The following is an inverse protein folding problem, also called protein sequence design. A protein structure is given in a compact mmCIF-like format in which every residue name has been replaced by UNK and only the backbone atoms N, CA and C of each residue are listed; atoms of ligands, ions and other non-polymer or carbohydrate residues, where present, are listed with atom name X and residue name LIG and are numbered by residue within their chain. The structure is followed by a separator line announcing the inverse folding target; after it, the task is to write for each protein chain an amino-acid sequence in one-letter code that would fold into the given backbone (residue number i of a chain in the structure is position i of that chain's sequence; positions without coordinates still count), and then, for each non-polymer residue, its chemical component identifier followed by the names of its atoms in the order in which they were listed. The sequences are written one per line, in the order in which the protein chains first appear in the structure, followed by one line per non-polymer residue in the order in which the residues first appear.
data_IF_852325096021
#
_entry.id   IF_852325096021
#
_cell.length_a   1.000
_cell.length_b   1.000
_cell.length_c   1.000
_cell.angle_alpha   90.00
_cell.angle_beta   90.00
_cell.angle_gamma   90.00
#
_symmetry.space_group_name_H-M   'P 1'
#
loop_
_entity.id
_entity.type
_entity.pdbx_description
1 polymer ?
#
# COMPACT_ATOMS: atom_id res chain seq x y z
N UNK A 1 11.82 4.76 -4.33
CA UNK A 1 10.18 4.98 -5.25
C UNK A 1 9.72 3.75 -5.33
N UNK A 2 8.19 3.60 -4.92
CA UNK A 2 7.46 2.34 -5.79
C UNK A 2 6.41 2.97 -6.21
N UNK A 3 6.37 2.29 -7.55
CA UNK A 3 5.45 2.58 -8.98
C UNK A 3 3.98 1.71 -8.68
N UNK A 4 3.23 2.29 -9.21
CA UNK A 4 1.98 1.78 -8.74
C UNK A 4 0.90 1.69 -10.13
N UNK A 5 0.57 0.76 -10.64
CA UNK A 5 0.01 0.40 -11.84
C UNK A 5 -1.55 0.90 -11.56
N UNK A 6 -1.82 2.44 -11.77
CA UNK A 6 -2.92 2.94 -11.36
C UNK A 6 -3.19 4.19 -11.82
N UNK A 7 -4.43 4.29 -12.60
CA UNK A 7 -5.41 5.51 -12.91
C UNK A 7 -5.16 6.65 -12.12
N UNK A 8 -4.39 7.61 -12.25
CA UNK A 8 -4.36 8.77 -11.25
C UNK A 8 -5.46 9.91 -11.69
N UNK A 9 -5.67 10.07 -12.78
CA UNK A 9 -6.76 10.97 -13.05
C UNK A 9 -8.22 10.57 -12.20
N UNK A 10 -8.33 9.10 -12.62
CA UNK A 10 -10.06 8.39 -11.45
C UNK A 10 -9.40 8.70 -9.81
N UNK A 11 -8.65 9.45 -9.32
CA UNK A 11 -8.28 9.44 -7.75
C UNK A 11 -8.72 10.77 -7.70
N UNK A 12 -10.13 11.07 -6.49
CA UNK A 12 -10.37 12.01 -5.46
C UNK A 12 -9.66 12.79 -4.72
N UNK A 13 -9.20 13.81 -4.83
CA UNK A 13 -8.00 14.57 -3.70
C UNK A 13 -8.76 14.53 -2.31
N UNK A 14 -8.24 14.41 -1.59
CA UNK A 14 -8.50 13.98 0.25
C UNK A 14 -7.19 14.20 1.03
N UNK A 15 -7.91 15.49 1.97
CA UNK A 15 -6.90 15.79 3.10
C UNK A 15 -6.36 14.32 4.02
N UNK A 16 -4.71 15.04 4.46
CA UNK A 16 -4.27 13.78 5.03
C UNK A 16 -5.02 13.54 6.46
N UNK A 17 -5.12 14.93 7.17
CA UNK A 17 -6.02 15.06 8.19
C UNK A 17 -6.90 14.02 8.09
N UNK A 18 -8.16 14.31 7.46
CA UNK A 18 -9.14 13.59 7.13
C UNK A 18 -9.28 11.85 6.87
N UNK A 19 -7.77 11.71 5.95
CA UNK A 19 -7.23 10.24 5.67
C UNK A 19 -6.87 9.42 7.50
N UNK A 20 -5.80 10.13 7.85
CA UNK A 20 -5.42 9.89 9.43
C UNK A 20 -7.26 9.76 10.48
N UNK A 21 -8.06 10.27 10.41
CA UNK A 21 -8.88 10.29 11.49
C UNK A 21 -9.76 8.99 10.30
N UNK A 22 -9.67 8.67 9.52
CA UNK A 22 -10.14 7.43 8.75
C UNK A 22 -9.32 6.27 9.37
N UNK A 23 -8.24 5.98 9.17
CA UNK A 23 -6.95 4.94 9.27
C UNK A 23 -7.14 4.78 10.60
N UNK A 24 -7.62 5.72 11.70
CA UNK A 24 -7.42 5.30 13.15
C UNK A 24 -8.74 4.43 13.35
N UNK A 25 -9.42 4.47 12.64
CA UNK A 25 -10.84 3.85 12.96
C UNK A 25 -11.08 2.87 11.70
N UNK A 26 -9.94 2.02 10.91
CA UNK A 26 -9.74 0.67 10.54
C UNK A 26 -9.43 -0.38 11.77
N UNK A 27 -10.05 -1.33 11.15
CA UNK A 27 -10.02 -2.94 12.27
C UNK A 27 -8.41 -3.33 11.89
N UNK A 28 -8.33 -3.73 13.03
CA UNK A 28 -7.20 -4.62 13.16
C UNK A 28 -6.61 -5.92 12.23
N UNK A 29 -6.74 -5.56 11.46
CA UNK A 29 -6.25 -6.96 10.26
C UNK A 29 -5.76 -6.83 9.05
N UNK A 30 -5.80 -7.52 7.83
CA UNK A 30 -5.20 -7.00 6.85
C UNK A 30 -5.92 -6.24 6.13
N UNK A 31 -5.23 -5.30 4.95
CA UNK A 31 -5.79 -4.27 4.18
C UNK A 31 -6.94 -4.66 3.06
N UNK A 32 -6.81 -6.30 2.95
CA UNK A 32 -7.66 -6.66 2.12
C UNK A 32 -9.30 -6.83 2.91
N UNK A 33 -9.46 -6.85 3.93
CA UNK A 33 -10.56 -7.02 4.53
C UNK A 33 -11.07 -5.93 5.74
N UNK A 34 -9.91 -4.91 5.76
CA UNK A 34 -9.86 -3.89 6.67
C UNK A 34 -10.83 -2.92 6.22
N UNK A 35 -11.61 -2.66 6.71
CA UNK A 35 -12.77 -1.29 6.70
C UNK A 35 -12.97 -0.86 8.21
N UNK A 36 -13.90 0.21 7.81
CA UNK A 36 -14.22 1.04 9.21
C UNK A 36 -15.81 1.95 8.40
N UNK A 37 -16.59 2.84 9.69
CA UNK A 37 -17.26 3.29 8.94
C UNK A 37 -17.37 4.87 10.33
N UNK A 38 -17.48 5.67 9.58
CA UNK A 38 -16.94 6.23 10.23
C UNK A 38 -18.19 7.96 9.34
N UNK A 39 -18.86 8.63 10.91
CA UNK A 39 -19.82 9.51 10.05
C UNK A 39 -21.14 9.05 8.92
N UNK A 40 -21.35 7.67 9.07
CA UNK A 40 -22.52 7.24 8.18
C UNK A 40 -21.66 7.01 6.78
N UNK A 41 -20.44 7.01 6.37
CA UNK A 41 -19.87 6.67 5.41
C UNK A 41 -18.97 5.50 5.95
N UNK A 42 -18.59 4.38 4.50
CA UNK A 42 -18.00 3.69 4.54
C UNK A 42 -16.75 3.17 3.97
N UNK A 43 -15.69 2.89 4.86
CA UNK A 43 -14.16 3.01 3.70
C UNK A 43 -13.40 2.03 4.37
N UNK A 44 -12.50 1.34 2.73
CA UNK A 44 -12.46 0.25 2.81
C UNK A 44 -10.84 0.53 2.22
N UNK A 45 -9.99 -0.21 1.62
CA UNK A 45 -8.95 -0.62 1.18
C UNK A 45 -9.06 -0.71 -0.22
N UNK A 46 -8.49 -1.08 -1.43
CA UNK A 46 -8.35 -1.75 -2.66
C UNK A 46 -6.45 -2.34 -2.81
N UNK A 47 -6.32 -3.25 -2.40
CA UNK A 47 -4.91 -3.53 -2.40
C UNK A 47 -3.76 -3.35 -3.63
N UNK A 48 -2.45 -2.78 -3.30
CA UNK A 48 -1.95 -2.48 -4.44
C UNK A 48 -1.05 -3.73 -4.44
N UNK A 49 0.06 -3.69 -3.16
CA UNK A 49 1.01 -4.46 -2.90
C UNK A 49 0.67 -4.96 -1.37
N UNK A 50 1.33 -6.24 -1.80
CA UNK A 50 1.71 -7.46 -0.78
C UNK A 50 3.09 -7.73 -0.69
N UNK A 51 3.93 -7.56 0.13
CA UNK A 51 4.71 -7.55 0.36
C UNK A 51 5.50 -9.50 0.80
N UNK A 52 6.47 -9.96 0.27
CA UNK A 52 6.74 -11.02 1.19
C UNK A 52 6.64 -10.77 2.47
N UNK A 53 7.29 -12.16 3.30
CA UNK A 53 7.52 -12.08 4.24
C UNK A 53 9.45 -11.80 4.83
N UNK A 54 9.20 -10.46 4.94
CA UNK A 54 10.96 -11.09 5.39
C UNK A 54 11.55 -11.47 6.96
N UNK A 55 11.66 -12.73 6.73
CA UNK A 55 12.30 -13.46 7.81
C UNK A 55 13.53 -12.91 8.96
N UNK A 56 13.59 -12.41 9.77
CA UNK A 56 14.76 -11.66 10.59
C UNK A 56 15.04 -12.47 11.97
N UNK A 57 13.96 -14.21 11.32
CA UNK A 57 13.47 -15.13 12.51
C UNK A 57 13.22 -15.29 13.82
N UNK A 58 13.12 -14.83 14.75
CA UNK A 58 11.90 -14.83 15.99
C UNK A 58 10.99 -14.47 15.51
N UNK A 59 11.22 -13.15 14.74
CA UNK A 59 10.02 -12.30 14.06
C UNK A 59 9.95 -12.14 12.32
N UNK A 60 8.98 -11.97 11.87
CA UNK A 60 8.55 -11.95 10.53
C UNK A 60 7.97 -10.77 10.09
N UNK A 61 8.28 -9.87 8.95
CA UNK A 61 7.94 -8.79 9.13
C UNK A 61 7.03 -8.82 7.27
N UNK A 62 5.53 -8.15 7.10
CA UNK A 62 5.06 -8.26 5.87
C UNK A 62 4.78 -6.45 5.87
N UNK A 63 4.87 -6.05 4.28
CA UNK A 63 3.79 -4.73 4.54
C UNK A 63 3.13 -4.45 3.39
N UNK A 64 2.30 -4.55 3.49
CA UNK A 64 0.65 -3.96 2.61
C UNK A 64 0.48 -2.46 2.01
N UNK A 65 0.04 -2.15 1.17
CA UNK A 65 -0.25 -1.31 0.46
C UNK A 65 -1.42 -1.14 -0.21
N UNK A 66 -2.56 -0.22 0.24
CA UNK A 66 -3.75 -0.45 -0.39
C UNK A 66 -4.15 1.50 -0.77
N UNK A 67 -4.88 1.21 -1.61
CA UNK A 67 -5.39 2.49 -1.71
C UNK A 67 -6.69 2.70 -0.66
N UNK A 68 -6.97 3.98 -0.46
CA UNK A 68 -8.45 4.30 0.56
C UNK A 68 -9.62 4.38 -0.62
N UNK A 69 -10.63 3.91 -0.02
CA UNK A 69 -12.23 3.80 -0.93
C UNK A 69 -13.09 3.96 -0.45
N UNK A 70 -13.43 4.88 -0.56
CA UNK A 70 -15.11 5.32 0.04
C UNK A 70 -16.12 4.11 -0.80
N UNK A 71 -17.48 3.30 0.04
CA UNK A 71 -17.67 2.84 -0.45
C UNK A 71 -19.28 2.98 -0.08
N UNK A 72 -20.18 1.85 -1.05
CA UNK A 72 -21.72 2.10 -1.41
C UNK A 72 -22.11 1.15 0.31
N UNK A 73 -23.17 0.69 0.67
CA UNK A 73 -24.06 0.59 1.81
C UNK A 73 -23.57 -1.03 1.28
N UNK A 74 -23.21 -1.51 0.19
CA UNK A 74 -23.10 -3.10 -0.20
C UNK A 74 -21.48 -3.52 0.34
N UNK A 75 -20.87 -2.53 0.54
CA UNK A 75 -19.04 -2.23 0.75
C UNK A 75 -18.69 -2.59 -1.05
N UNK A 76 -19.24 -2.18 -1.99
CA UNK A 76 -18.55 -1.78 -3.21
C UNK A 76 -18.08 -0.29 -3.82
N UNK A 77 -16.58 -0.70 -4.21
CA UNK A 77 -16.16 0.62 -4.38
C UNK A 77 -16.72 2.07 -4.89
N UNK A 78 -17.06 2.75 -4.63
CA UNK A 78 -17.43 4.17 -5.31
C UNK A 78 -16.69 5.24 -5.68
N UNK A 79 -15.68 5.40 -4.65
CA UNK A 79 -14.36 6.74 -5.07
C UNK A 79 -13.51 5.63 -4.52
N UNK A 80 -12.09 6.28 -5.34
CA UNK A 80 -10.82 6.02 -4.91
C UNK A 80 -10.20 7.43 -4.79
N UNK A 81 -9.47 7.31 -4.00
CA UNK A 81 -9.41 8.87 -2.90
C UNK A 81 -7.43 8.97 -3.27
N UNK A 82 -6.72 10.60 -3.61
CA UNK A 82 -5.50 10.00 -3.87
C UNK A 82 -4.39 9.81 -2.70
N UNK A 83 -4.66 8.89 -1.74
CA UNK A 83 -4.43 8.51 -0.48
C UNK A 83 -4.05 6.77 -0.58
N UNK A 84 -2.78 6.41 0.15
CA UNK A 84 -2.09 5.17 0.63
C UNK A 84 -2.09 4.66 1.27
N UNK A 85 -2.63 3.48 2.34
CA UNK A 85 -2.34 2.88 3.28
C UNK A 85 -1.45 2.09 3.33
N UNK A 86 -0.23 2.09 4.50
CA UNK A 86 0.44 1.22 4.41
C UNK A 86 0.46 0.29 5.63
N UNK A 87 0.13 -0.69 5.83
CA UNK A 87 0.25 -1.42 7.23
C UNK A 87 1.34 -2.62 6.85
N UNK A 88 1.95 -2.47 8.25
CA UNK A 88 3.06 -3.38 8.93
C UNK A 88 2.28 -4.54 9.53
N UNK A 89 2.55 -5.85 9.37
CA UNK A 89 2.15 -6.95 9.75
C UNK A 89 3.40 -7.64 10.65
N UNK A 90 3.20 -7.93 11.50
CA UNK A 90 4.33 -8.46 12.16
C UNK A 90 3.55 -10.36 12.99
N UNK A 91 4.35 -10.88 12.53
CA UNK A 91 4.08 -12.67 13.21
C UNK A 91 5.27 -13.16 13.76
N UNK A 92 5.06 -13.44 14.89
CA UNK A 92 5.86 -14.37 15.59
C UNK A 92 4.93 -16.09 16.09
N UNK A 93 6.25 -16.92 16.26
CA UNK A 93 5.68 -18.40 15.74
C UNK A 93 7.11 -19.07 14.93
N UNK A 94 6.28 -20.59 14.55
CA UNK A 94 7.31 -21.31 14.13
C UNK A 94 6.65 -22.57 13.40
N UNK A 95 7.13 -23.44 12.18
CA UNK A 95 6.22 -24.48 11.82
C UNK A 95 6.36 -25.42 12.98
N UNK A 96 6.57 -25.15 13.90
CA UNK A 96 6.41 -26.33 15.08
C UNK A 96 5.76 -25.42 16.13
N UNK A 97 4.86 -24.51 15.94
CA UNK A 97 3.81 -23.80 17.07
C UNK A 97 2.99 -22.87 16.26
N UNK A 98 2.01 -22.59 16.94
CA UNK A 98 1.20 -21.24 16.42
C UNK A 98 1.63 -19.97 15.93
N UNK A 99 1.21 -19.29 14.95
CA UNK A 99 1.77 -18.27 14.61
C UNK A 99 1.03 -16.92 15.22
N UNK A 100 1.20 -16.16 16.17
CA UNK A 100 0.60 -14.88 16.52
C UNK A 100 0.75 -13.59 15.58
N UNK A 101 0.08 -13.12 15.13
CA UNK A 101 -0.08 -11.91 13.98
C UNK A 101 -0.45 -10.74 15.49
N UNK A 102 0.11 -9.61 14.74
CA UNK A 102 0.00 -7.97 15.73
C UNK A 102 -0.21 -7.27 13.79
N UNK A 103 -1.28 -6.15 13.70
CA UNK A 103 -1.51 -5.80 13.24
C UNK A 103 -1.46 -4.48 13.41
N UNK A 104 -0.13 -3.29 12.84
CA UNK A 104 -0.26 -1.87 13.20
C UNK A 104 -1.09 -1.45 12.74
N UNK A 105 -1.65 0.22 13.22
CA UNK A 105 -2.55 1.05 12.73
C UNK A 105 -1.57 1.50 11.21
N UNK A 106 -2.47 1.46 10.10
CA UNK A 106 -2.03 1.83 8.58
C UNK A 106 -1.35 3.20 8.94
N UNK A 107 -0.45 3.13 8.44
CA UNK A 107 0.54 4.97 8.25
C UNK A 107 -0.43 5.29 6.59
N UNK A 108 -0.51 6.52 6.96
CA UNK A 108 -1.56 7.34 5.94
C UNK A 108 -0.23 8.27 4.95
N UNK A 109 -0.80 8.10 3.52
CA UNK A 109 0.78 8.66 2.38
C UNK A 109 -0.67 9.52 1.50
N UNK A 110 0.05 10.35 0.79
CA UNK A 110 -0.49 10.74 -0.34
C UNK A 110 0.24 10.09 -1.43
N UNK A 111 -0.29 10.01 -2.71
CA UNK A 111 -0.24 9.52 -3.89
C UNK A 111 0.44 10.98 -4.65
N UNK A 112 1.19 10.47 -5.16
CA UNK A 112 1.46 11.90 -5.86
C UNK A 112 2.12 11.08 -7.40
N UNK A 113 1.80 12.05 -8.54
CA UNK A 113 1.96 12.08 -10.01
C UNK A 113 3.76 12.47 -10.30
N UNK A 114 4.16 11.93 -10.68
CA UNK A 114 6.19 12.05 -11.14
C UNK A 114 6.05 11.63 -12.59
N UNK A 115 5.98 12.88 -13.71
CA UNK A 115 6.67 12.32 -14.49
C UNK A 115 8.23 12.25 -14.96
N UNK A 116 8.30 11.11 -15.48
CA UNK A 116 9.98 10.81 -15.56
C UNK A 116 9.98 11.16 -17.18
N UNK A 117 10.75 12.11 -17.84
CA UNK A 117 10.96 12.39 -18.63
C UNK A 117 11.92 11.57 -19.54
N UNK A 118 11.73 11.15 -20.86
CA UNK A 118 12.31 10.44 -22.15
C UNK A 118 13.86 10.80 -21.86
N UNK A 119 14.87 9.86 -21.22
CA UNK A 119 15.73 10.18 -21.85
C UNK A 119 16.78 9.91 -22.86
N UNK A 120 16.90 10.40 -24.07
CA UNK A 120 17.74 10.06 -25.37
C UNK A 120 18.99 10.00 -25.09
N UNK A 121 19.73 8.76 -24.83
CA UNK A 121 21.27 8.53 -24.80
C UNK A 121 21.54 8.81 -26.09
N UNK A 122 22.81 9.81 -26.10
CA UNK A 122 22.92 10.09 -27.65
C UNK A 122 24.17 8.71 -27.73
N UNK A 123 24.48 8.64 -29.21
CA UNK A 123 25.08 7.41 -30.14
C UNK A 123 26.39 7.22 -29.15
N UNK A 124 27.15 6.81 -28.62
CA UNK A 124 28.46 6.62 -28.38
C UNK A 124 28.87 4.94 -28.84
N UNK A 125 30.45 5.02 -29.11
CA UNK A 125 31.26 4.08 -29.26
C UNK A 125 31.10 3.40 -28.01
N UNK A 126 31.69 2.14 -27.98
CA UNK A 126 31.75 1.79 -26.63
C UNK A 126 32.88 0.45 -27.16
N UNK A 127 34.16 0.42 -26.55
CA UNK A 127 35.16 -0.11 -27.03
C UNK A 127 35.52 -1.57 -25.48
N UNK A 128 35.29 -2.74 -26.14
CA UNK A 128 35.27 -3.69 -25.41
C UNK A 128 36.74 -5.00 -25.58
N UNK A 129 37.18 -5.29 -24.60
CA UNK A 129 38.22 -6.47 -24.80
C UNK A 129 37.58 -7.87 -25.11
N UNK A 130 37.98 -8.40 -25.74
CA UNK A 130 37.31 -10.02 -26.30
C UNK A 130 38.06 -10.67 -24.75
N UNK A 131 36.99 -11.39 -24.10
CA UNK A 131 37.74 -12.70 -23.39
C UNK A 131 37.72 -13.72 -24.20
N UNK A 132 39.23 -13.98 -23.73
CA UNK A 132 39.77 -15.47 -24.23
C UNK A 132 39.33 -16.50 -23.31
#
# INVERSE_FOLDING_TARGET
MVEFDINYEELEEMSLEEAQEIAKEFDECVLEDAGTVLNGKKYKTELLEDENWDDQGKYQYKYQTGILCECDDQWGTVKKFDIALTLCITRSGSYFSDYYFEYEKPEVHKIVKKVIPEQIIPERTVVTIEEV
#
